data_IF_025562829263
#
_entry.id   IF_025562829263
#
_cell.length_a   1.000
_cell.length_b   1.000
_cell.length_c   1.000
_cell.angle_alpha   90.00
_cell.angle_beta   90.00
_cell.angle_gamma   90.00
#
_symmetry.space_group_name_H-M   'P 1'
#
loop_
_entity.id
_entity.type
_entity.pdbx_description
1 polymer ?
#
# COMPACT_ATOMS: atom_id res chain seq x y z
N UNK A 1 58.84 -1.00 -15.00
CA UNK A 1 58.93 -2.41 -15.44
C UNK A 1 58.12 -3.11 -15.88
N UNK A 2 56.95 -2.77 -16.56
CA UNK A 2 57.02 -3.31 -18.03
C UNK A 2 56.84 -5.14 -17.85
N UNK A 3 55.58 -4.42 -18.11
CA UNK A 3 54.69 -5.70 -19.70
C UNK A 3 53.69 -5.94 -19.27
N UNK A 4 52.79 -5.14 -19.93
CA UNK A 4 52.58 -5.28 -21.76
C UNK A 4 52.39 -6.19 -22.13
N UNK A 5 51.12 -6.91 -22.60
CA UNK A 5 50.51 -7.47 -23.56
C UNK A 5 49.34 -7.74 -23.93
N UNK A 6 48.51 -7.04 -24.79
CA UNK A 6 47.26 -6.86 -25.65
C UNK A 6 47.73 -7.74 -26.91
N UNK A 7 46.77 -8.42 -27.01
CA UNK A 7 46.05 -8.16 -28.57
C UNK A 7 44.64 -8.77 -28.74
N UNK A 8 43.66 -7.42 -29.63
CA UNK A 8 43.29 -7.49 -30.63
C UNK A 8 42.87 -8.97 -31.58
N UNK A 9 41.30 -8.82 -31.79
CA UNK A 9 40.59 -9.24 -33.05
C UNK A 9 39.92 -10.68 -33.55
N UNK A 10 38.66 -10.87 -33.55
CA UNK A 10 38.31 -11.26 -34.84
C UNK A 10 36.89 -11.46 -35.00
N UNK A 11 36.38 -10.31 -35.80
CA UNK A 11 35.04 -10.19 -36.38
C UNK A 11 34.56 -11.65 -37.14
N UNK A 12 33.32 -12.07 -37.37
CA UNK A 12 32.67 -12.64 -38.31
C UNK A 12 31.61 -12.87 -37.50
N UNK A 13 30.16 -12.61 -38.51
CA UNK A 13 29.81 -11.88 -39.59
C UNK A 13 28.26 -12.87 -39.95
N UNK A 14 27.42 -12.11 -40.42
CA UNK A 14 26.15 -11.99 -41.07
C UNK A 14 24.73 -13.48 -40.85
N UNK A 15 23.94 -12.39 -41.03
CA UNK A 15 22.64 -12.51 -41.79
C UNK A 15 21.56 -13.41 -41.33
N UNK A 16 20.05 -12.48 -41.70
CA UNK A 16 19.29 -13.05 -41.26
C UNK A 16 18.04 -12.04 -41.61
N UNK A 17 17.40 -11.64 -42.40
CA UNK A 17 16.05 -10.52 -42.57
C UNK A 17 14.90 -11.78 -43.49
N UNK A 18 14.04 -11.45 -42.60
CA UNK A 18 12.77 -12.24 -43.13
C UNK A 18 11.35 -11.63 -42.50
N UNK A 19 10.86 -11.07 -43.44
CA UNK A 19 9.28 -10.23 -43.08
C UNK A 19 8.26 -10.29 -42.03
N UNK A 20 7.89 -9.01 -41.79
CA UNK A 20 6.64 -8.51 -42.46
C UNK A 20 5.36 -9.78 -42.22
N UNK A 21 4.59 -9.43 -41.26
CA UNK A 21 2.84 -9.52 -41.01
C UNK A 21 2.53 -8.84 -40.45
N UNK A 22 1.27 -8.10 -40.93
CA UNK A 22 0.04 -7.22 -40.76
C UNK A 22 -0.87 -7.79 -40.63
N UNK A 23 -1.25 -8.32 -39.53
CA UNK A 23 -2.89 -9.22 -39.74
C UNK A 23 -3.45 -7.21 -39.09
N UNK A 24 -4.85 -7.66 -39.62
CA UNK A 24 -5.66 -6.57 -39.79
C UNK A 24 -7.42 -6.82 -39.20
N UNK A 25 -8.09 -6.07 -38.65
CA UNK A 25 -9.31 -6.12 -38.46
C UNK A 25 -10.43 -7.25 -37.73
N UNK A 26 -10.99 -6.68 -36.46
CA UNK A 26 -12.30 -7.23 -36.45
C UNK A 26 -13.03 -6.27 -35.70
N UNK A 27 -13.87 -4.63 -35.88
CA UNK A 27 -14.32 -4.04 -35.15
C UNK A 27 -16.12 -4.96 -35.11
N UNK A 28 -16.48 -5.35 -34.12
CA UNK A 28 -17.88 -5.40 -34.28
C UNK A 28 -18.33 -4.69 -33.01
N UNK A 29 -19.79 -3.77 -33.32
CA UNK A 29 -20.91 -3.63 -33.17
C UNK A 29 -21.35 -4.19 -32.14
N UNK A 30 -21.80 -4.47 -30.75
CA UNK A 30 -23.47 -5.05 -30.35
C UNK A 30 -23.88 -3.67 -29.83
N UNK A 31 -24.75 -3.33 -29.97
CA UNK A 31 -25.99 -2.40 -29.43
C UNK A 31 -27.57 -3.04 -29.29
N UNK A 32 -27.84 -1.92 -28.14
CA UNK A 32 -29.63 -2.08 -27.93
C UNK A 32 -29.64 -3.48 -26.76
N UNK A 33 -30.35 -2.77 -25.92
CA UNK A 33 -31.90 -3.15 -25.23
C UNK A 33 -31.64 -3.58 -23.72
N UNK A 34 -32.18 -3.80 -22.50
CA UNK A 34 -33.67 -3.05 -23.08
C UNK A 34 -33.74 -2.43 -21.04
N UNK A 35 -34.59 -1.42 -21.07
CA UNK A 35 -35.16 -0.53 -19.56
C UNK A 35 -35.93 -1.55 -19.04
N UNK A 36 -36.25 -1.54 -18.06
CA UNK A 36 -37.53 -1.96 -17.37
C UNK A 36 -37.29 -0.94 -16.03
N UNK A 37 -38.72 -0.23 -16.03
CA UNK A 37 -39.19 0.48 -15.26
C UNK A 37 -40.02 0.05 -14.05
N UNK A 38 -39.92 -0.67 -12.54
CA UNK A 38 -40.77 -0.85 -11.80
C UNK A 38 -41.04 0.58 -10.83
N UNK A 39 -42.27 1.09 -11.03
CA UNK A 39 -42.51 1.89 -10.12
C UNK A 39 -43.58 1.33 -8.89
N UNK A 40 -42.98 1.57 -7.58
CA UNK A 40 -44.14 1.60 -6.64
C UNK A 40 -44.17 2.71 -5.45
N UNK A 41 -45.02 3.13 -5.27
CA UNK A 41 -45.27 4.24 -4.16
C UNK A 41 -45.47 3.70 -2.92
N UNK A 42 -46.28 4.34 -2.12
CA UNK A 42 -45.07 5.01 -0.97
C UNK A 42 -46.48 5.10 0.41
N UNK A 43 -45.15 4.67 1.66
CA UNK A 43 -45.35 4.68 3.22
C UNK A 43 -44.35 3.88 3.39
N UNK A 44 -43.30 4.80 5.01
CA UNK A 44 -44.42 5.21 5.97
C UNK A 44 -42.56 5.90 6.59
N UNK A 45 -42.53 7.11 6.78
CA UNK A 45 -41.47 7.54 7.96
C UNK A 45 -40.63 7.00 8.86
N UNK A 46 -39.16 7.19 9.05
CA UNK A 46 -38.21 7.17 9.84
C UNK A 46 -37.56 7.98 9.83
N UNK A 47 -37.40 8.98 10.27
CA UNK A 47 -36.11 10.33 9.98
C UNK A 47 -34.98 9.80 10.69
N UNK A 48 -33.90 9.48 10.53
CA UNK A 48 -32.17 9.76 11.34
C UNK A 48 -32.14 10.19 9.94
N UNK A 49 -31.06 11.37 10.59
CA UNK A 49 -30.84 12.72 9.82
C UNK A 49 -28.96 12.49 9.83
N UNK A 50 -29.15 11.24 8.59
CA UNK A 50 -27.76 11.12 7.78
C UNK A 50 -27.65 12.30 7.13
N UNK A 51 -26.53 13.30 6.81
CA UNK A 51 -26.37 14.33 6.06
C UNK A 51 -25.26 13.42 5.05
N UNK A 52 -26.04 13.24 4.13
CA UNK A 52 -25.72 12.63 2.79
C UNK A 52 -24.82 13.32 2.82
N UNK A 53 -23.77 13.84 2.47
CA UNK A 53 -22.73 14.53 1.29
C UNK A 53 -23.22 14.47 0.11
N UNK A 54 -24.26 15.29 -0.41
CA UNK A 54 -24.54 15.19 -2.31
C UNK A 54 -23.15 14.71 -3.00
N UNK A 55 -22.60 13.95 -3.63
CA UNK A 55 -21.36 14.22 -4.48
C UNK A 55 -21.61 15.36 -5.57
N UNK A 56 -20.27 15.79 -5.80
CA UNK A 56 -20.58 17.25 -6.69
C UNK A 56 -20.85 16.78 -8.14
N UNK A 57 -21.60 17.94 -8.80
CA UNK A 57 -22.29 17.71 -9.89
C UNK A 57 -21.91 17.66 -11.40
N UNK A 58 -20.45 17.23 -11.09
CA UNK A 58 -19.41 17.42 -12.42
C UNK A 58 -18.37 15.75 -12.44
N UNK A 59 -18.74 14.85 -11.38
CA UNK A 59 -17.69 13.61 -10.87
C UNK A 59 -18.16 12.40 -11.67
N UNK A 60 -19.49 12.04 -12.23
CA UNK A 60 -20.19 10.76 -12.42
C UNK A 60 -19.90 10.27 -13.17
N UNK A 61 -18.85 9.98 -14.02
CA UNK A 61 -18.07 8.98 -14.76
C UNK A 61 -16.99 8.33 -13.88
N UNK A 62 -15.53 9.12 -13.91
CA UNK A 62 -14.52 9.08 -13.18
C UNK A 62 -14.49 8.47 -11.60
N UNK A 63 -15.44 8.85 -10.94
CA UNK A 63 -15.51 8.82 -9.31
C UNK A 63 -15.73 7.46 -9.37
N UNK A 64 -17.29 6.92 -10.16
CA UNK A 64 -17.83 5.42 -10.46
C UNK A 64 -17.02 4.29 -10.43
N UNK A 65 -16.12 4.75 -12.16
CA UNK A 65 -15.01 3.90 -12.63
C UNK A 65 -13.90 3.75 -11.00
N UNK A 66 -13.24 4.28 -10.63
CA UNK A 66 -12.37 4.48 -9.52
C UNK A 66 -12.89 3.67 -8.42
N UNK A 67 -14.03 3.62 -8.07
CA UNK A 67 -14.65 2.78 -6.93
C UNK A 67 -14.93 1.38 -7.63
N UNK A 68 -15.33 0.93 -8.73
CA UNK A 68 -15.69 0.50 -9.58
C UNK A 68 -14.25 -0.82 -9.78
N UNK A 69 -13.39 -0.51 -9.73
CA UNK A 69 -12.04 -1.25 -9.58
C UNK A 69 -11.90 -1.83 -8.69
N UNK A 70 -12.20 -2.06 -7.13
CA UNK A 70 -11.84 -2.30 -5.92
C UNK A 70 -12.78 -3.65 -5.59
N UNK A 71 -12.49 -4.92 -6.26
CA UNK A 71 -13.11 -5.90 -6.22
C UNK A 71 -13.34 -6.79 -5.02
N UNK A 72 -12.29 -6.19 -3.96
CA UNK A 72 -12.46 -6.32 -2.83
C UNK A 72 -12.31 -5.75 -1.64
N UNK A 73 -12.91 -5.72 -0.57
CA UNK A 73 -12.74 -5.21 0.90
C UNK A 73 -11.88 -6.12 1.92
N UNK A 74 -11.21 -5.18 2.41
CA UNK A 74 -10.85 -6.03 3.12
C UNK A 74 -11.51 -6.80 4.84
N UNK A 75 -10.77 -7.60 5.58
CA UNK A 75 -11.77 -7.70 6.66
C UNK A 75 -11.14 -7.11 7.79
N UNK A 76 -9.77 -6.98 7.97
CA UNK A 76 -8.92 -6.25 9.26
C UNK A 76 -7.64 -5.60 7.84
N UNK A 77 -7.66 -4.27 8.41
CA UNK A 77 -6.44 -3.46 7.62
C UNK A 77 -5.45 -2.91 9.08
N UNK A 78 -4.20 -3.54 8.69
CA UNK A 78 -3.04 -3.30 9.97
C UNK A 78 -2.30 -2.11 9.66
N UNK A 79 -2.41 -0.48 10.52
CA UNK A 79 -1.70 0.65 9.88
C UNK A 79 -0.51 -0.28 10.86
N UNK A 80 0.70 -0.22 10.51
CA UNK A 80 2.17 -0.07 11.17
C UNK A 80 2.60 1.44 11.04
N UNK A 81 3.01 1.52 11.94
CA UNK A 81 3.45 2.64 12.44
C UNK A 81 5.23 2.56 13.26
N UNK A 82 6.37 3.69 13.14
CA UNK A 82 7.17 3.57 13.77
C UNK A 82 8.73 3.45 13.25
N UNK A 83 9.76 4.62 14.53
CA UNK A 83 10.65 4.75 13.72
C UNK A 83 11.58 4.07 13.53
N UNK A 84 12.23 4.26 12.60
CA UNK A 84 13.83 3.63 11.82
C UNK A 84 14.46 2.57 12.75
N UNK A 85 14.98 1.51 13.04
CA UNK A 85 15.59 0.24 13.81
C UNK A 85 14.44 0.28 14.89
N UNK A 86 13.12 0.47 14.93
CA UNK A 86 12.53 0.01 16.03
C UNK A 86 11.95 -1.91 15.46
N UNK A 87 12.10 -1.88 14.72
CA UNK A 87 11.64 -3.50 13.95
C UNK A 87 10.53 -3.77 13.49
N UNK A 88 9.67 -2.31 13.03
CA UNK A 88 8.82 -2.72 12.83
C UNK A 88 8.37 -3.69 11.16
N UNK A 89 9.67 -3.66 10.49
CA UNK A 89 9.87 -4.48 9.05
C UNK A 89 9.73 -5.57 9.36
N UNK A 90 10.66 -6.39 10.25
CA UNK A 90 10.52 -7.22 11.46
C UNK A 90 9.20 -7.89 11.81
N UNK A 91 8.58 -7.35 12.41
CA UNK A 91 7.28 -7.46 12.39
C UNK A 91 6.18 -7.44 11.82
N UNK A 92 6.03 -6.42 10.94
CA UNK A 92 5.30 -6.93 9.47
C UNK A 92 5.65 -8.40 8.66
N UNK A 93 6.88 -8.77 8.29
CA UNK A 93 7.53 -9.68 7.71
C UNK A 93 7.07 -10.65 8.51
N UNK A 94 7.49 -11.45 9.94
CA UNK A 94 7.05 -12.05 10.94
C UNK A 94 4.96 -12.15 11.09
N UNK A 95 4.43 -10.99 11.00
CA UNK A 95 2.79 -11.67 10.55
C UNK A 95 2.25 -11.89 9.56
N UNK A 96 3.23 -11.44 8.56
CA UNK A 96 2.71 -11.83 6.77
C UNK A 96 3.61 -13.55 6.95
N UNK A 97 4.46 -13.82 7.58
CA UNK A 97 4.78 -15.09 7.59
C UNK A 97 4.01 -16.00 8.24
N UNK A 98 3.29 -15.77 9.16
CA UNK A 98 2.48 -16.78 9.72
C UNK A 98 1.39 -16.31 9.60
N UNK A 99 0.53 -15.56 8.83
CA UNK A 99 -0.80 -16.04 8.26
C UNK A 99 -0.54 -16.28 6.62
N UNK A 100 0.25 -16.57 5.44
CA UNK A 100 0.56 -16.96 4.56
C UNK A 100 -0.14 -15.63 3.40
N UNK A 101 -0.05 -16.20 2.02
CA UNK A 101 0.37 -14.98 1.82
C UNK A 101 -1.21 -14.79 1.01
N UNK A 102 -2.02 -16.35 0.67
CA UNK A 102 -3.17 -15.70 0.58
C UNK A 102 -4.40 -15.41 1.26
N UNK A 103 -3.78 -15.17 3.02
CA UNK A 103 -4.59 -14.52 3.81
C UNK A 103 -4.02 -13.12 4.33
N UNK A 104 -3.19 -12.63 4.23
CA UNK A 104 -2.09 -11.56 4.36
C UNK A 104 -1.03 -11.16 3.07
N UNK A 105 -1.57 -9.68 2.80
CA UNK A 105 -0.59 -9.01 2.10
C UNK A 105 0.09 -7.70 3.11
N UNK A 106 1.40 -7.36 2.28
CA UNK A 106 1.64 -6.41 2.67
C UNK A 106 1.77 -5.07 1.56
N UNK A 107 1.08 -3.70 1.97
CA UNK A 107 0.74 -2.72 1.40
C UNK A 107 1.79 -1.80 1.60
N UNK A 108 2.92 -1.71 0.65
CA UNK A 108 3.89 -0.20 0.80
C UNK A 108 3.45 0.79 0.36
N UNK A 109 3.02 2.04 1.02
CA UNK A 109 2.65 3.21 0.35
C UNK A 109 3.97 4.19 -0.28
N UNK A 110 5.17 3.47 -0.16
CA UNK A 110 5.93 3.98 -0.82
C UNK A 110 6.98 3.39 -2.38
N UNK A 111 5.88 2.29 -2.76
CA UNK A 111 5.76 1.35 -3.54
C UNK A 111 5.21 2.86 -5.00
N UNK A 112 3.48 3.11 -4.84
CA UNK A 112 3.12 3.95 -5.77
C UNK A 112 3.82 5.17 -5.73
N UNK A 113 4.27 5.67 -4.57
CA UNK A 113 5.59 6.82 -4.42
C UNK A 113 6.29 7.05 -6.19
N UNK A 114 7.15 5.64 -5.61
CA UNK A 114 8.46 5.71 -6.76
C UNK A 114 7.77 5.63 -8.09
N UNK A 115 6.85 4.84 -8.23
CA UNK A 115 6.09 4.58 -9.54
C UNK A 115 5.69 5.39 -10.21
N UNK A 116 4.81 6.69 -9.27
CA UNK A 116 4.59 7.37 -10.15
C UNK A 116 5.40 8.35 -10.25
N UNK A 117 6.29 8.80 -9.05
CA UNK A 117 7.11 9.73 -9.62
C UNK A 117 8.39 9.28 -10.59
N UNK A 118 8.78 8.22 -10.93
CA UNK A 118 9.53 7.75 -12.20
C UNK A 118 8.68 7.89 -13.31
N UNK A 119 7.16 7.20 -13.19
CA UNK A 119 6.82 7.94 -14.81
C UNK A 119 6.63 8.86 -15.06
N UNK A 120 6.21 10.15 -13.55
CA UNK A 120 5.81 11.52 -14.03
C UNK A 120 7.84 12.16 -14.81
N UNK A 121 8.22 11.88 -14.21
CA UNK A 121 9.89 12.26 -14.46
C UNK A 121 10.66 11.56 -15.71
N UNK A 122 9.89 10.63 -15.98
CA UNK A 122 10.60 9.60 -17.33
C UNK A 122 12.07 8.85 -16.47
N UNK A 123 12.06 8.33 -15.58
CA UNK A 123 12.90 7.31 -14.47
C UNK A 123 12.80 6.28 -14.90
N UNK A 124 14.06 5.15 -14.51
CA UNK A 124 14.32 3.73 -14.33
C UNK A 124 13.50 3.85 -13.08
N UNK A 125 12.26 2.85 -13.53
CA UNK A 125 11.77 2.72 -12.00
C UNK A 125 12.41 1.06 -11.46
N UNK A 126 12.92 0.37 -12.33
CA UNK A 126 13.79 -0.52 -11.48
C UNK A 126 15.14 -0.15 -10.35
N UNK A 127 15.68 0.61 -11.19
CA UNK A 127 16.84 1.23 -10.30
C UNK A 127 16.22 1.96 -9.38
N UNK A 128 15.11 3.18 -9.48
CA UNK A 128 14.64 3.91 -7.94
C UNK A 128 14.13 2.64 -7.15
N UNK A 129 13.81 1.51 -7.30
CA UNK A 129 13.11 -0.02 -6.66
C UNK A 129 14.55 0.03 -5.55
N UNK A 130 15.71 -0.52 -6.90
CA UNK A 130 16.94 -1.32 -6.03
C UNK A 130 17.71 -0.55 -5.04
N UNK A 131 18.55 -1.08 -4.58
CA UNK A 131 19.39 -0.79 -3.56
C UNK A 131 20.96 -0.04 -4.10
N UNK A 132 21.10 1.29 -4.64
CA UNK A 132 22.05 2.07 -5.01
C UNK A 132 21.75 3.39 -4.96
N UNK A 133 22.90 4.40 -5.51
CA UNK A 133 23.33 5.95 -5.66
C UNK A 133 22.25 6.53 -6.31
N UNK A 134 21.56 6.05 -7.59
CA UNK A 134 20.14 6.38 -8.32
C UNK A 134 19.08 6.58 -7.13
N UNK A 135 19.22 5.89 -6.54
CA UNK A 135 17.75 6.00 -5.59
C UNK A 135 17.99 7.38 -4.76
N UNK A 136 18.77 7.30 -4.12
CA UNK A 136 19.58 8.38 -2.87
C UNK A 136 19.55 9.62 -3.66
N UNK A 137 19.85 9.96 -4.80
CA UNK A 137 20.24 11.39 -5.84
C UNK A 137 18.43 11.62 -5.97
N UNK A 138 17.73 11.14 -6.15
CA UNK A 138 16.20 11.53 -5.89
C UNK A 138 15.56 11.46 -4.80
N UNK A 139 15.89 11.52 -3.62
CA UNK A 139 14.96 10.82 -2.45
C UNK A 139 14.92 12.29 -2.43
N UNK A 140 15.36 13.04 -2.04
CA UNK A 140 14.87 14.37 -1.24
C UNK A 140 13.72 15.54 -2.32
N UNK A 141 14.12 15.02 -3.76
CA UNK A 141 13.04 15.65 -4.53
C UNK A 141 11.41 14.70 -4.56
N UNK A 142 12.08 13.40 -4.59
CA UNK A 142 10.75 12.51 -4.57
C UNK A 142 9.57 12.55 -3.38
N UNK A 143 10.25 12.74 -1.95
CA UNK A 143 9.81 13.05 -0.79
C UNK A 143 9.04 14.64 -1.19
N UNK A 144 9.84 15.32 -1.82
CA UNK A 144 8.74 17.16 -1.76
C UNK A 144 8.01 16.58 -2.46
N UNK A 145 7.90 16.17 -3.58
CA UNK A 145 6.71 15.81 -4.78
C UNK A 145 6.09 14.91 -3.82
N UNK A 146 6.03 14.00 -3.55
CA UNK A 146 4.92 13.61 -2.32
C UNK A 146 4.53 14.13 -2.05
N UNK A 147 4.96 15.13 -0.87
CA UNK A 147 4.12 15.81 0.20
C UNK A 147 2.88 16.47 -0.53
N UNK A 148 3.60 17.49 -2.03
CA UNK A 148 2.89 17.87 -2.92
C UNK A 148 1.68 17.40 -2.96
N UNK A 149 1.82 16.26 -3.82
CA UNK A 149 0.74 14.77 -4.03
C UNK A 149 -0.23 14.79 -2.99
N UNK A 150 0.04 14.39 -2.04
CA UNK A 150 -0.51 14.12 -0.76
C UNK A 150 -1.31 15.73 0.05
N UNK A 151 -0.85 16.63 -0.17
CA UNK A 151 -1.19 17.84 0.37
C UNK A 151 -2.50 18.04 -0.46
N UNK A 152 -2.69 18.04 -1.76
CA UNK A 152 -3.88 18.20 -2.66
C UNK A 152 -4.59 16.52 -2.56
N UNK A 153 -4.40 15.59 -1.92
CA UNK A 153 -4.80 14.43 -2.18
C UNK A 153 -4.26 13.30 -1.07
N UNK A 154 -5.23 13.63 0.04
CA UNK A 154 -4.73 12.63 1.24
C UNK A 154 -4.26 11.18 0.50
N UNK A 155 -5.24 11.01 0.07
CA UNK A 155 -5.72 9.52 -0.21
C UNK A 155 -5.05 8.68 -1.41
N UNK A 156 -4.19 9.59 -2.03
CA UNK A 156 -3.88 9.15 -3.40
C UNK A 156 -2.74 8.00 -3.77
N UNK A 157 -1.93 8.18 -2.73
CA UNK A 157 -0.73 6.87 -2.34
C UNK A 157 -1.91 5.55 -2.11
N UNK A 158 -2.90 5.70 -0.93
CA UNK A 158 -3.48 4.53 -0.24
C UNK A 158 -4.04 4.11 -1.29
N UNK A 159 -4.72 4.77 -1.93
CA UNK A 159 -5.94 4.22 -3.22
C UNK A 159 -5.02 3.13 -4.03
N UNK A 160 -3.63 3.85 -4.65
CA UNK A 160 -2.85 3.03 -5.26
C UNK A 160 -2.13 1.96 -4.99
N UNK A 161 -1.78 2.11 -3.23
CA UNK A 161 -1.40 0.83 -2.68
C UNK A 161 -2.35 -0.41 -2.78
N UNK A 162 -3.49 -0.41 -2.29
CA UNK A 162 -4.46 -1.10 -1.81
C UNK A 162 -5.05 -1.34 -3.41
N UNK A 163 -4.67 -1.40 -4.66
CA UNK A 163 -5.38 -1.87 -6.09
C UNK A 163 -4.62 -3.09 -6.63
N UNK A 164 -5.38 -3.94 -6.45
CA UNK A 164 -5.51 -4.95 -6.99
C UNK A 164 -5.08 -6.40 -5.67
N UNK A 165 -5.37 -5.58 -4.28
CA UNK A 165 -5.70 -6.43 -2.93
C UNK A 165 -6.64 -7.21 -3.30
N UNK A 166 -6.66 -8.44 -2.61
CA UNK A 166 -7.43 -9.07 -2.19
C UNK A 166 -7.89 -10.27 -1.34
N UNK A 167 -6.70 -10.45 -0.24
CA UNK A 167 -6.53 -10.74 0.50
C UNK A 167 -7.63 -10.46 2.09
N UNK A 168 -7.91 -11.11 2.80
CA UNK A 168 -8.61 -10.03 4.29
C UNK A 168 -8.12 -9.43 4.70
N UNK A 169 -6.46 -9.73 5.39
CA UNK A 169 -5.97 -8.69 5.91
C UNK A 169 -4.91 -8.29 5.12
N UNK A 170 -4.74 -6.98 5.52
CA UNK A 170 -3.98 -5.88 4.93
C UNK A 170 -2.67 -5.28 6.19
N UNK A 171 -1.76 -5.65 5.44
CA UNK A 171 -1.01 -5.07 6.23
C UNK A 171 -0.08 -3.59 5.75
N UNK A 172 -0.82 -2.71 6.18
CA UNK A 172 0.53 -1.03 5.44
C UNK A 172 1.37 -1.26 6.23
N UNK A 173 3.00 -1.08 6.02
CA UNK A 173 3.96 -1.57 6.34
C UNK A 173 4.47 -0.48 6.72
N UNK A 174 4.49 0.99 5.77
CA UNK A 174 5.34 1.99 5.63
C UNK A 174 4.13 3.37 5.93
N UNK A 175 3.13 3.72 6.82
CA UNK A 175 2.47 4.36 6.81
C UNK A 175 3.51 5.43 7.86
N UNK A 176 3.40 6.96 7.56
CA UNK A 176 4.38 7.40 8.50
C UNK A 176 3.85 9.06 8.35
N UNK A 177 2.83 9.34 7.90
CA UNK A 177 2.26 10.40 8.07
C UNK A 177 0.35 10.38 8.70
N UNK A 178 0.05 11.10 9.51
CA UNK A 178 -1.66 11.08 9.76
C UNK A 178 -2.52 11.02 9.06
N UNK A 179 -2.15 11.42 7.57
CA UNK A 179 -2.99 11.54 6.29
C UNK A 179 -2.87 10.13 6.27
N UNK A 180 -2.24 9.73 6.29
CA UNK A 180 -2.06 8.46 5.88
C UNK A 180 -3.08 7.53 6.55
N UNK A 181 -3.13 7.30 7.95
CA UNK A 181 -3.80 6.74 9.07
C UNK A 181 -5.42 7.20 9.36
N UNK A 182 -5.40 8.42 8.76
CA UNK A 182 -6.71 9.17 8.75
C UNK A 182 -7.57 8.50 7.23
N UNK A 183 -6.68 8.54 5.92
CA UNK A 183 -7.38 7.79 5.24
C UNK A 183 -8.27 6.12 5.47
N UNK A 184 -7.26 5.89 6.08
CA UNK A 184 -7.27 4.00 6.20
C UNK A 184 -8.15 3.79 7.01
N UNK A 185 -8.84 4.96 8.48
CA UNK A 185 -9.69 5.31 9.10
C UNK A 185 -11.02 5.40 8.63
N UNK A 186 -10.73 6.48 7.42
CA UNK A 186 -12.28 6.94 7.09
C UNK A 186 -12.70 5.95 6.26
N UNK A 187 -11.88 4.90 5.39
CA UNK A 187 -12.21 4.28 4.21
C UNK A 187 -12.93 3.22 4.63
N UNK A 188 -11.74 2.46 5.73
CA UNK A 188 -12.43 1.03 6.31
C UNK A 188 -12.33 1.30 7.96
N UNK A 189 -13.47 2.01 8.52
CA UNK A 189 -13.62 2.41 9.93
C UNK A 189 -13.57 1.17 10.73
N UNK A 190 -14.02 0.02 10.60
CA UNK A 190 -14.67 -0.97 11.13
C UNK A 190 -13.42 -1.76 11.45
N UNK A 191 -12.56 -2.09 10.20
CA UNK A 191 -11.76 -2.85 9.65
C UNK A 191 -9.61 -2.29 10.17
N UNK A 192 -9.72 -1.11 10.15
CA UNK A 192 -8.89 -0.30 10.44
C UNK A 192 -8.18 -0.17 11.98
N UNK A 193 -6.91 -1.15 12.00
CA UNK A 193 -6.19 -0.90 13.25
C UNK A 193 -5.14 -0.48 13.41
N UNK A 194 -4.58 0.71 14.22
CA UNK A 194 -3.08 1.15 14.31
C UNK A 194 -1.97 0.83 14.76
N UNK A 195 -0.98 0.13 14.66
CA UNK A 195 -0.35 -0.57 15.49
C UNK A 195 1.42 0.21 15.45
N UNK A 196 1.40 0.78 16.75
CA UNK A 196 3.19 1.25 17.18
C UNK A 196 3.93 0.40 16.96
N UNK A 197 5.09 0.33 16.48
CA UNK A 197 6.34 -0.76 16.88
C UNK A 197 7.19 0.30 17.59
N UNK A 198 7.36 0.53 18.78
CA UNK A 198 8.28 1.32 19.67
C UNK A 198 9.22 0.80 20.30
N UNK A 199 10.87 1.54 19.93
CA UNK A 199 11.86 1.17 20.90
C UNK A 199 12.64 2.24 21.47
N UNK A 200 13.11 2.03 22.50
CA UNK A 200 14.50 3.23 22.84
C UNK A 200 15.28 3.42 21.95
N UNK A 201 15.74 5.12 22.16
CA UNK A 201 16.74 5.50 21.43
C UNK A 201 18.21 4.79 22.01
N UNK A 202 18.18 4.45 23.30
CA UNK A 202 19.17 3.11 23.71
C UNK A 202 19.30 2.27 22.76
N UNK A 203 18.35 1.49 22.68
CA UNK A 203 18.32 0.40 21.97
C UNK A 203 18.26 0.11 20.49
N UNK A 204 17.78 1.26 19.80
CA UNK A 204 17.98 1.89 18.40
C UNK A 204 19.18 2.02 18.16
N UNK A 205 20.35 2.89 19.07
CA UNK A 205 21.58 3.25 19.14
C UNK A 205 22.39 1.77 18.92
N UNK A 206 21.91 0.64 19.82
CA UNK A 206 22.37 -0.24 19.63
C UNK A 206 22.62 -1.14 18.37
N UNK A 207 21.46 -1.18 17.65
CA UNK A 207 21.13 -1.71 16.56
C UNK A 207 21.79 -0.61 15.21
N UNK A 208 22.99 -0.17 15.54
CA UNK A 208 23.31 0.96 14.70
C UNK A 208 22.46 2.23 14.06
N UNK A 209 21.58 2.46 14.99
CA UNK A 209 20.78 3.78 14.45
C UNK A 209 21.80 4.70 15.41
N UNK A 210 21.98 6.15 14.24
CA UNK A 210 22.79 7.32 14.81
C UNK A 210 21.69 8.40 14.44
N UNK A 211 21.70 9.60 14.70
CA UNK A 211 20.62 10.54 14.67
C UNK A 211 21.21 11.48 13.29
N UNK A 212 20.33 11.29 12.19
CA UNK A 212 20.34 12.20 11.27
C UNK A 212 19.62 12.92 11.01
N UNK A 213 20.21 14.24 10.83
CA UNK A 213 19.13 15.71 10.87
C UNK A 213 18.91 15.28 9.07
N UNK A 214 17.29 16.01 9.11
CA UNK A 214 16.52 16.23 8.01
C UNK A 214 15.93 14.75 7.83
N UNK A 215 16.39 13.17 8.26
CA UNK A 215 15.69 12.23 8.21
C UNK A 215 14.90 11.91 9.32
N UNK A 216 15.76 11.85 10.69
CA UNK A 216 14.79 11.47 11.95
C UNK A 216 14.07 12.52 12.66
N UNK A 217 14.33 13.72 12.00
CA UNK A 217 13.39 14.77 12.76
C UNK A 217 12.31 15.44 10.94
N UNK A 218 12.64 14.82 10.40
CA UNK A 218 11.14 14.96 9.12
C UNK A 218 10.11 14.29 9.77
N UNK A 219 9.16 14.93 9.17
CA UNK A 219 7.62 14.66 9.30
C UNK A 219 7.53 13.18 9.15
N UNK A 220 8.56 12.65 7.65
CA UNK A 220 8.71 11.05 7.18
C UNK A 220 8.84 9.94 8.78
N UNK A 221 9.58 10.30 9.54
CA UNK A 221 9.44 9.66 10.63
C UNK A 221 9.05 10.26 12.06
N UNK A 222 8.84 11.25 12.19
CA UNK A 222 7.68 11.71 13.48
C UNK A 222 6.45 11.92 13.48
N UNK A 223 5.86 11.92 11.92
CA UNK A 223 4.34 12.28 11.74
C UNK A 223 3.19 11.48 12.47
N UNK A 224 3.98 10.69 13.19
CA UNK A 224 2.68 9.46 13.86
C UNK A 224 3.28 9.73 15.12
N UNK A 225 3.96 10.93 15.90
CA UNK A 225 4.55 10.24 17.37
C UNK A 225 3.48 11.10 18.05
N UNK A 226 2.98 11.90 17.80
CA UNK A 226 2.00 12.69 19.07
C UNK A 226 0.56 12.82 17.96
N UNK A 227 -0.74 12.69 18.97
CA UNK A 227 -1.88 13.24 18.86
C UNK A 227 -2.72 11.57 18.46
N UNK A 228 -2.36 10.31 18.39
CA UNK A 228 -2.80 9.04 18.20
C UNK A 228 -2.57 7.84 19.04
N UNK A 229 -3.64 8.06 19.48
CA UNK A 229 -3.82 6.75 20.36
C UNK A 229 -4.10 5.66 19.48
N UNK A 230 -3.10 4.69 19.54
CA UNK A 230 -3.03 3.21 18.97
C UNK A 230 -3.40 2.27 19.46
N UNK A 231 -3.97 1.22 18.97
CA UNK A 231 -4.78 0.12 19.05
C UNK A 231 -3.59 -0.95 19.79
N UNK A 232 -2.76 -1.00 18.99
CA UNK A 232 -2.20 -1.64 19.90
C UNK A 232 -0.48 -1.15 20.19
N UNK A 233 0.22 -1.20 20.90
CA UNK A 233 1.87 -0.77 21.23
C UNK A 233 2.84 -1.89 21.35
N UNK A 234 3.49 -2.16 20.22
CA UNK A 234 4.63 -3.19 20.38
C UNK A 234 5.93 -2.43 20.45
N UNK A 235 6.48 -2.99 21.81
CA UNK A 235 7.62 -2.46 23.11
C UNK A 235 8.58 -3.55 22.23
N UNK A 236 9.57 -3.27 21.73
CA UNK A 236 10.75 -3.92 20.75
C UNK A 236 11.96 -3.44 22.05
N UNK A 237 11.96 -3.89 23.24
CA UNK A 237 12.88 -3.81 24.57
C UNK A 237 13.53 -5.13 24.71
N UNK A 238 14.45 -5.23 25.69
CA UNK A 238 15.14 -6.10 26.17
C UNK A 238 14.31 -6.79 27.91
N UNK A 239 13.58 -5.69 28.34
CA UNK A 239 12.41 -6.02 29.27
C UNK A 239 11.36 -6.01 29.31
N UNK A 240 10.48 -5.97 27.58
CA UNK A 240 9.48 -6.02 27.41
C UNK A 240 9.32 -7.30 26.96
N UNK A 241 7.72 -7.77 27.37
CA UNK A 241 7.11 -9.31 27.41
C UNK A 241 7.61 -9.46 25.92
N UNK A 242 7.68 -11.03 25.75
CA UNK A 242 8.14 -12.07 24.73
C UNK A 242 7.58 -11.00 23.11
N UNK A 243 7.67 -10.75 21.84
CA UNK A 243 7.43 -10.53 20.97
C UNK A 243 6.37 -11.27 20.60
N UNK A 244 6.12 -12.93 20.74
CA UNK A 244 5.13 -13.35 20.73
C UNK A 244 3.83 -12.98 21.10
N UNK A 245 4.05 -12.97 22.77
CA UNK A 245 3.21 -12.80 23.69
C UNK A 245 2.50 -11.35 22.95
N UNK A 246 3.22 -10.69 22.09
CA UNK A 246 2.58 -8.94 22.03
C UNK A 246 2.20 -9.37 20.89
N UNK A 247 2.44 -9.63 19.81
CA UNK A 247 1.56 -10.13 18.47
C UNK A 247 0.75 -11.45 18.87
N UNK A 248 0.26 -12.30 20.21
CA UNK A 248 -1.10 -12.82 19.98
C UNK A 248 -2.28 -12.68 19.72
N UNK A 249 -2.51 -11.02 20.48
CA UNK A 249 -4.06 -10.75 20.28
C UNK A 249 -4.02 -10.01 18.55
N UNK A 250 -3.27 -9.87 17.88
CA UNK A 250 -3.40 -9.23 16.46
C UNK A 250 -3.25 -10.61 15.70
N UNK A 251 -2.32 -11.30 15.88
CA UNK A 251 -2.86 -12.46 14.97
C UNK A 251 -4.12 -13.67 15.33
N UNK A 252 -4.48 -13.41 16.37
CA UNK A 252 -6.02 -13.83 16.36
C UNK A 252 -6.89 -12.91 16.08
N UNK A 253 -6.99 -11.93 16.00
CA UNK A 253 -7.71 -10.98 14.99
C UNK A 253 -8.26 -10.98 13.56
N UNK A 254 -6.44 -11.31 13.28
CA UNK A 254 -6.19 -11.61 11.84
C UNK A 254 -6.92 -12.97 11.76
N UNK A 255 -6.86 -13.80 12.00
CA UNK A 255 -7.13 -15.35 11.64
C UNK A 255 -8.77 -15.58 11.75
N UNK A 256 -9.54 -14.57 12.73
CA UNK A 256 -10.66 -14.29 12.79
C UNK A 256 -11.45 -13.75 11.71
N UNK A 257 -10.71 -12.78 11.36
CA UNK A 257 -11.17 -11.92 10.18
C UNK A 257 -11.02 -12.61 8.84
N UNK A 258 -9.88 -13.45 8.68
CA UNK A 258 -9.65 -14.30 7.86
C UNK A 258 -11.05 -15.53 7.60
N UNK A 259 -11.07 -15.70 8.78
CA UNK A 259 -12.12 -17.41 8.88
C UNK A 259 -14.01 -16.63 8.51
N UNK A 260 -13.94 -15.55 8.86
CA UNK A 260 -14.96 -14.86 8.56
C UNK A 260 -15.72 -14.93 6.65
N UNK A 261 -14.40 -14.82 5.85
CA UNK A 261 -14.69 -15.51 4.58
C UNK A 261 -15.26 -16.99 4.39
N UNK A 262 -14.99 -17.91 5.24
CA UNK A 262 -15.58 -19.05 4.88
C UNK A 262 -16.89 -19.74 4.94
N UNK A 263 -17.47 -18.54 6.35
CA UNK A 263 -19.06 -19.12 6.49
C UNK A 263 -19.91 -18.05 5.27
N UNK A 264 -19.51 -17.70 4.52
CA UNK A 264 -20.17 -16.62 3.24
C UNK A 264 -20.00 -17.31 1.95
N UNK A 265 -19.61 -18.34 1.65
CA UNK A 265 -19.63 -19.28 0.81
C UNK A 265 -20.64 -20.15 0.67
N UNK A 266 -21.63 -19.64 -0.17
CA UNK A 266 -23.18 -20.39 -0.40
C UNK A 266 -22.79 -21.60 -0.82
N UNK A 267 -23.03 -22.82 -0.25
CA UNK A 267 -22.50 -24.20 0.04
C UNK A 267 -23.20 -24.25 -1.72
N UNK A 268 -22.74 -24.53 -2.87
CA UNK A 268 -23.29 -25.20 -3.77
C UNK A 268 -23.87 -26.39 -3.84
N UNK A 269 -25.39 -25.93 -3.53
CA UNK A 269 -25.98 -27.11 -3.92
C UNK A 269 -25.68 -27.71 -4.96
N UNK A 270 -25.77 -29.00 -5.24
CA UNK A 270 -25.57 -29.96 -6.32
C UNK A 270 -26.39 -30.61 -7.12
#
# INVERSE_FOLDING_TARGET
>A
MTSDLDPTNMEAGVGGKIKSNKVTTCVKNFNKTSALRYRFGPTALAVDHHQLMEPPRDSSSDYWRQMEERAFEPKLVLVFSGKRKSGKDYVTDLIKGRLGSDTCCVLRLSGPLKQQYAEEHGLDLDQLLGPGPYKERFRADMIGWGETRRRHDPGFFCRLATRGAWQPVWVVSDARRLSDLQWFLSEFPQQTRSVRVQSSEETRKKRGWSFTADVDDAESECGLDSGIEFDWIISNEADAPSLDEQLQPILRLAEEAASSLHLTRPQQVS
#
